data_IF_733975154228
#
_entry.id   IF_733975154228
#
_cell.length_a   1.000
_cell.length_b   1.000
_cell.length_c   1.000
_cell.angle_alpha   90.00
_cell.angle_beta   90.00
_cell.angle_gamma   90.00
#
_symmetry.space_group_name_H-M   'P 1'
#
loop_
_entity.id
_entity.type
_entity.pdbx_description
1 polymer ?
#
# COMPACT_ATOMS: atom_id res chain seq x y z
N UNK A 1 3.95 -4.51 6.72
CA UNK A 1 3.45 -3.31 7.38
C UNK A 1 2.21 -4.13 8.23
N UNK A 2 2.30 -3.70 9.61
CA UNK A 2 1.21 -4.30 10.25
C UNK A 2 0.02 -3.26 10.44
N UNK A 3 -1.03 -3.48 10.78
CA UNK A 3 -2.52 -2.82 11.00
C UNK A 3 -2.60 -1.76 11.95
N UNK A 4 -2.57 -2.64 13.01
CA UNK A 4 -1.97 -1.72 14.14
C UNK A 4 -1.14 -0.68 14.07
N UNK A 5 -0.01 -0.55 13.46
CA UNK A 5 0.96 0.45 13.09
C UNK A 5 -0.02 1.64 12.17
N UNK A 6 -0.45 1.26 11.60
CA UNK A 6 -1.46 2.54 10.74
C UNK A 6 -2.63 2.69 10.87
N UNK A 7 -3.11 1.97 12.37
CA UNK A 7 -4.39 2.68 13.27
C UNK A 7 -3.89 3.48 14.15
N UNK A 8 -2.59 3.95 14.29
CA UNK A 8 -2.21 5.04 15.08
C UNK A 8 -1.93 5.86 14.44
N UNK A 9 -1.82 6.11 12.83
CA UNK A 9 -1.53 7.12 12.42
C UNK A 9 -2.75 7.75 11.92
N UNK A 10 -2.58 9.25 11.91
CA UNK A 10 -3.68 10.41 11.57
C UNK A 10 -3.94 10.01 9.75
N UNK A 11 -5.14 10.98 9.55
CA UNK A 11 -5.89 10.90 8.20
C UNK A 11 -4.64 11.17 7.23
N UNK A 12 -4.10 12.21 7.48
CA UNK A 12 -2.93 12.94 6.54
C UNK A 12 -1.72 11.60 6.51
N UNK A 13 -1.22 11.73 7.64
CA UNK A 13 -0.63 10.51 7.34
C UNK A 13 -0.32 8.93 6.51
N UNK A 14 -1.87 8.45 6.71
CA UNK A 14 -2.61 7.60 6.47
C UNK A 14 -2.05 7.96 4.47
N UNK A 15 -2.63 9.27 3.99
CA UNK A 15 -2.79 9.54 2.61
C UNK A 15 -1.35 9.72 1.84
N UNK A 16 -0.23 9.90 2.80
CA UNK A 16 1.09 10.23 2.12
C UNK A 16 1.58 8.47 2.22
N UNK A 17 1.15 7.77 3.30
CA UNK A 17 1.57 6.18 3.32
C UNK A 17 1.28 5.93 1.91
N UNK A 18 -0.26 5.92 1.55
CA UNK A 18 -1.22 5.45 0.73
C UNK A 18 -0.35 5.76 -0.54
N UNK A 19 0.00 7.52 -1.08
CA UNK A 19 0.65 7.92 -1.88
C UNK A 19 2.16 6.94 -2.50
N UNK A 20 3.10 6.93 -1.48
CA UNK A 20 4.00 6.56 -1.02
C UNK A 20 4.00 4.89 -1.62
N UNK A 21 3.26 3.96 -1.28
CA UNK A 21 2.53 2.49 -1.80
C UNK A 21 2.44 2.47 -2.85
N UNK A 22 1.20 3.68 -3.71
CA UNK A 22 0.99 3.16 -4.64
C UNK A 22 2.04 3.97 -5.99
N UNK A 23 3.41 4.44 -5.37
CA UNK A 23 3.77 5.35 -6.54
C UNK A 23 5.37 3.82 -6.49
N UNK A 24 5.57 3.21 -5.30
CA UNK A 24 5.58 1.73 -5.67
C UNK A 24 5.55 0.55 -6.20
N UNK A 25 4.56 0.72 -6.30
CA UNK A 25 3.66 -0.86 -6.51
C UNK A 25 3.50 -0.36 -8.26
N UNK A 26 3.40 1.42 -8.87
CA UNK A 26 3.97 1.76 -9.74
C UNK A 26 5.28 1.13 -10.66
N UNK A 27 5.70 1.60 -9.88
CA UNK A 27 7.49 1.46 -10.48
C UNK A 27 7.70 0.31 -10.41
N UNK A 28 6.89 -0.76 -9.41
CA UNK A 28 7.42 -2.31 -9.49
C UNK A 28 6.13 -2.74 -10.98
N UNK A 29 5.80 -2.42 -10.92
CA UNK A 29 4.99 -2.79 -12.63
C UNK A 29 5.59 -2.12 -13.43
N UNK A 30 6.19 -1.50 -13.57
CA UNK A 30 7.05 -1.26 -14.83
C UNK A 30 8.36 -1.80 -15.13
N UNK A 31 8.88 -2.09 -14.15
CA UNK A 31 9.87 -3.01 -13.88
C UNK A 31 10.20 -3.96 -14.25
N UNK A 32 8.93 -4.86 -13.66
CA UNK A 32 8.66 -5.93 -13.92
C UNK A 32 7.56 -6.61 -15.36
N UNK A 33 7.16 -5.74 -15.67
CA UNK A 33 6.14 -5.63 -16.81
C UNK A 33 6.56 -6.00 -17.99
N UNK A 34 8.07 -6.23 -17.93
CA UNK A 34 8.57 -6.98 -19.39
C UNK A 34 8.91 -8.37 -19.03
N UNK A 35 8.17 -8.98 -18.15
CA UNK A 35 8.18 -10.33 -17.41
C UNK A 35 9.48 -11.39 -16.50
N UNK A 36 9.97 -10.41 -15.79
CA UNK A 36 10.54 -10.85 -14.71
C UNK A 36 9.36 -11.59 -13.75
N UNK A 37 9.43 -12.73 -13.71
CA UNK A 37 8.23 -14.05 -12.75
C UNK A 37 8.59 -13.57 -11.65
N UNK A 38 10.10 -13.91 -11.08
CA UNK A 38 10.64 -13.70 -9.70
C UNK A 38 9.88 -13.05 -9.00
N UNK A 39 9.40 -12.15 -8.87
CA UNK A 39 9.06 -10.68 -8.30
C UNK A 39 7.45 -10.56 -8.11
N UNK A 40 6.62 -11.13 -8.19
CA UNK A 40 5.36 -11.04 -8.05
C UNK A 40 4.94 -11.55 -7.22
N UNK A 41 5.69 -11.94 -6.27
CA UNK A 41 5.41 -11.59 -4.32
C UNK A 41 5.43 -10.64 -3.90
N UNK A 42 6.63 -9.44 -4.36
CA UNK A 42 6.29 -8.23 -3.88
C UNK A 42 5.47 -7.13 -4.37
N UNK A 43 4.52 -7.48 -5.48
CA UNK A 43 3.78 -6.50 -6.03
C UNK A 43 2.47 -7.14 -5.19
N UNK A 44 2.04 -8.42 -4.89
CA UNK A 44 1.06 -8.64 -4.12
C UNK A 44 1.08 -8.39 -2.42
N UNK A 45 2.56 -8.25 -2.14
CA UNK A 45 2.76 -7.40 -1.02
C UNK A 45 2.35 -6.05 -0.45
N UNK A 46 2.73 -5.22 -2.19
CA UNK A 46 2.97 -4.18 -1.87
C UNK A 46 0.93 -3.70 -1.87
N UNK A 47 0.64 -4.62 -3.00
CA UNK A 47 -1.30 -4.70 -2.99
C UNK A 47 -1.33 -4.73 -1.43
N UNK A 48 -1.59 -5.77 -1.08
CA UNK A 48 -2.20 -6.24 0.04
C UNK A 48 -1.50 -4.82 1.21
N UNK A 49 -0.45 -4.34 1.11
CA UNK A 49 -0.32 -2.94 2.12
C UNK A 49 -1.19 -1.96 2.06
N UNK A 50 -1.70 -1.73 0.56
CA UNK A 50 -2.10 -0.50 -0.12
C UNK A 50 -3.92 -0.64 0.47
N UNK A 51 -4.11 -1.91 0.66
CA UNK A 51 -5.56 -2.46 0.97
C UNK A 51 -5.86 -2.07 2.57
N UNK A 52 -4.79 -2.38 3.39
CA UNK A 52 -4.67 -1.94 4.54
C UNK A 52 -4.82 -0.19 4.99
N UNK A 53 -4.07 0.27 4.26
CA UNK A 53 -3.96 1.74 4.48
C UNK A 53 -5.34 2.26 4.11
N UNK A 54 -5.96 1.94 2.92
CA UNK A 54 -7.20 2.17 2.28
C UNK A 54 -8.53 1.74 3.55
N UNK A 55 -8.41 0.70 3.89
CA UNK A 55 -9.35 0.00 5.00
C UNK A 55 -8.98 0.77 6.36
N UNK A 56 -7.81 1.24 6.97
CA UNK A 56 -7.83 1.75 7.43
C UNK A 56 -8.43 3.62 7.61
N UNK A 57 -8.54 4.41 6.54
CA UNK A 57 -8.51 5.49 5.96
C UNK A 57 -10.42 5.65 6.16
N UNK A 58 -10.74 4.20 5.64
CA UNK A 58 -12.21 4.25 5.91
C UNK A 58 -12.90 4.05 7.20
N UNK A 59 -11.76 3.05 7.57
CA UNK A 59 -12.77 2.93 9.53
C UNK A 59 -12.42 4.55 10.40
N UNK A 60 -11.36 5.39 9.84
CA UNK A 60 -11.19 6.54 10.36
C UNK A 60 -11.97 7.26 9.97
N UNK A 61 -12.93 7.03 8.81
CA UNK A 61 -13.70 8.37 8.28
C UNK A 61 -15.42 7.82 8.96
N UNK A 62 -15.66 6.78 8.82
CA UNK A 62 -16.49 6.12 9.37
C UNK A 62 -17.07 6.01 10.91
N UNK A 63 -15.90 6.42 11.95
CA UNK A 63 -15.77 6.27 13.12
C UNK A 63 -16.69 7.50 13.44
#
# INVERSE_FOLDING_TARGET
MKISELREKDEEELKVELERLTREHFGLRMQFGSGQLGQTHLLKEIRRDIARVKTCMKESTNA
#
